data_IF_991133271660
#
_entry.id   IF_991133271660
#
_cell.length_a   1.000
_cell.length_b   1.000
_cell.length_c   1.000
_cell.angle_alpha   90.00
_cell.angle_beta   90.00
_cell.angle_gamma   90.00
#
_symmetry.space_group_name_H-M   'P 1'
#
loop_
_entity.id
_entity.type
_entity.pdbx_description
1 polymer ?
#
# COMPACT_ATOMS: atom_id res chain seq x y z
N UNK A 1 10.14 -25.23 -3.41
CA UNK A 1 9.53 -24.38 -3.51
C UNK A 1 9.48 -23.10 -3.98
N UNK A 2 8.48 -22.43 -4.67
CA UNK A 2 8.04 -21.59 -5.94
C UNK A 2 8.56 -20.23 -5.18
N UNK A 3 9.73 -19.65 -5.29
CA UNK A 3 9.64 -18.16 -4.45
C UNK A 3 9.34 -16.81 -5.48
N UNK A 4 8.67 -16.04 -4.85
CA UNK A 4 8.51 -14.77 -4.71
C UNK A 4 8.05 -14.08 -6.26
N UNK A 5 6.71 -14.68 -6.76
CA UNK A 5 5.78 -13.79 -7.11
C UNK A 5 5.21 -12.76 -6.57
N UNK A 6 5.90 -12.07 -6.35
CA UNK A 6 4.77 -10.60 -5.20
C UNK A 6 3.14 -10.63 -6.03
N UNK A 7 2.41 -11.70 -5.11
CA UNK A 7 0.76 -11.59 -5.68
C UNK A 7 0.05 -10.18 -5.17
N UNK A 8 -0.47 -9.49 -5.58
CA UNK A 8 -1.15 -8.41 -4.90
C UNK A 8 -1.83 -9.10 -4.34
N UNK A 9 -2.67 -8.31 -3.01
CA UNK A 9 -3.56 -8.95 -2.09
C UNK A 9 -4.95 -8.36 -3.09
N UNK A 10 -6.14 -9.04 -3.26
CA UNK A 10 -7.28 -8.77 -3.19
C UNK A 10 -7.64 -7.54 -2.33
N UNK A 11 -8.86 -6.64 -2.40
CA UNK A 11 -8.64 -5.98 -1.51
C UNK A 11 -10.36 -6.47 -1.07
N UNK A 12 -10.88 -6.16 -2.47
CA UNK A 12 -12.77 -6.28 -2.33
C UNK A 12 -13.25 -6.85 -3.55
N UNK A 13 -14.13 -7.92 -3.10
CA UNK A 13 -15.04 -8.49 -4.30
C UNK A 13 -16.25 -7.63 -4.40
N UNK A 14 -16.88 -7.57 -5.19
CA UNK A 14 -18.45 -7.40 -5.90
C UNK A 14 -19.05 -7.95 -7.47
N UNK A 15 -20.61 -7.81 -7.32
CA UNK A 15 -21.25 -7.87 -8.45
C UNK A 15 -21.03 -6.98 -9.07
N UNK A 16 -21.26 -7.02 -10.53
CA UNK A 16 -21.93 -5.32 -11.17
C UNK A 16 -22.68 -5.85 -12.72
N UNK A 17 -23.42 -4.71 -12.38
CA UNK A 17 -24.03 -5.59 -13.91
C UNK A 17 -23.61 -5.72 -15.30
N UNK A 18 -23.69 -6.43 -15.96
CA UNK A 18 -22.76 -6.79 -17.26
C UNK A 18 -23.23 -5.88 -18.43
N UNK A 19 -24.56 -4.64 -18.41
CA UNK A 19 -24.88 -3.70 -19.26
C UNK A 19 -24.05 -2.55 -19.01
N UNK A 20 -22.91 -2.42 -17.84
CA UNK A 20 -22.29 -1.57 -17.36
C UNK A 20 -21.03 -1.28 -16.86
N UNK A 21 -19.97 -0.34 -17.36
CA UNK A 21 -18.78 -0.28 -16.74
C UNK A 21 -18.94 -0.92 -15.22
N UNK A 22 -17.81 -1.88 -15.38
CA UNK A 22 -17.25 -2.47 -13.51
C UNK A 22 -16.71 -0.70 -12.50
N UNK A 23 -17.59 -1.15 -11.52
CA UNK A 23 -17.39 -0.11 -10.06
C UNK A 23 -16.05 0.48 -10.10
N UNK A 24 -15.49 1.85 -9.82
CA UNK A 24 -14.39 2.61 -10.05
C UNK A 24 -13.37 2.05 -9.23
N UNK A 25 -12.37 1.21 -9.48
CA UNK A 25 -11.18 0.31 -9.06
C UNK A 25 -11.35 -1.08 -8.97
N UNK A 26 -12.45 -1.65 -9.48
CA UNK A 26 -12.84 -2.47 -10.27
C UNK A 26 -12.32 -3.19 -11.17
N UNK A 27 -11.98 -4.32 -11.94
CA UNK A 27 -11.74 -5.18 -12.77
C UNK A 27 -12.86 -6.41 -12.50
N UNK A 28 -13.37 -6.45 -14.04
CA UNK A 28 -14.28 -7.79 -14.27
C UNK A 28 -14.03 -8.69 -14.83
N UNK A 29 -14.24 -9.58 -14.75
CA UNK A 29 -14.08 -11.35 -15.19
C UNK A 29 -15.04 -11.37 -16.07
N UNK A 30 -14.73 -11.49 -16.99
CA UNK A 30 -15.66 -11.27 -18.44
C UNK A 30 -15.60 -12.78 -19.00
N UNK A 31 -14.78 -13.61 -18.63
CA UNK A 31 -14.16 -14.84 -19.36
C UNK A 31 -13.43 -15.95 -18.68
N UNK A 32 -14.44 -16.96 -19.00
CA UNK A 32 -13.57 -18.01 -17.66
C UNK A 32 -12.48 -18.61 -18.52
N UNK A 33 -11.91 -19.31 -17.55
CA UNK A 33 -10.31 -19.96 -18.26
C UNK A 33 -10.23 -20.87 -19.47
N UNK A 34 -11.42 -20.84 -20.03
CA UNK A 34 -11.94 -21.63 -21.30
C UNK A 34 -11.96 -20.61 -22.50
N UNK A 35 -12.21 -19.23 -22.18
CA UNK A 35 -12.70 -18.30 -22.76
C UNK A 35 -14.24 -18.01 -22.73
N UNK A 36 -14.92 -18.88 -22.16
CA UNK A 36 -16.08 -18.46 -22.44
C UNK A 36 -17.23 -17.11 -21.71
N UNK A 37 -18.09 -16.76 -22.06
CA UNK A 37 -18.70 -15.33 -21.35
C UNK A 37 -18.80 -15.60 -19.91
N UNK A 38 -18.21 -15.20 -19.09
CA UNK A 38 -18.56 -15.41 -17.32
C UNK A 38 -19.65 -14.86 -16.85
N UNK A 39 -20.62 -14.50 -17.24
CA UNK A 39 -21.75 -13.57 -17.21
C UNK A 39 -22.86 -14.53 -16.44
N UNK A 40 -23.04 -14.30 -14.88
CA UNK A 40 -23.86 -15.08 -13.84
C UNK A 40 -25.65 -14.71 -14.47
N UNK A 41 -26.31 -14.76 -13.71
CA UNK A 41 -28.15 -14.50 -13.91
C UNK A 41 -28.44 -14.43 -14.81
N UNK A 42 -28.22 -14.37 -16.40
CA UNK A 42 -28.46 -14.50 -17.45
C UNK A 42 -29.33 -15.61 -17.41
N UNK A 43 -30.61 -15.07 -17.28
CA UNK A 43 -32.02 -16.51 -17.84
C UNK A 43 -33.19 -15.16 -18.73
N UNK A 44 -34.46 -16.28 -19.07
CA UNK A 44 -35.37 -15.32 -19.76
C UNK A 44 -36.40 -13.76 -18.71
N UNK A 45 -35.92 -13.67 -17.57
CA UNK A 45 -36.49 -12.34 -17.08
C UNK A 45 -35.13 -11.15 -16.48
N UNK A 46 -34.25 -11.80 -16.77
CA UNK A 46 -33.39 -10.46 -16.45
C UNK A 46 -32.43 -9.94 -18.15
N UNK A 47 -32.61 -8.36 -17.79
CA UNK A 47 -32.27 -8.13 -18.75
C UNK A 47 -31.22 -7.56 -18.84
N UNK A 48 -29.94 -7.81 -18.44
CA UNK A 48 -28.70 -8.03 -18.24
C UNK A 48 -28.33 -9.35 -17.10
N UNK A 49 -27.08 -10.11 -17.43
CA UNK A 49 -26.10 -10.60 -16.22
C UNK A 49 -25.58 -9.99 -15.91
N UNK A 50 -24.85 -10.70 -14.90
CA UNK A 50 -23.68 -10.11 -13.71
C UNK A 50 -22.33 -10.13 -13.87
N UNK A 51 -21.19 -9.72 -14.13
CA UNK A 51 -19.76 -10.10 -13.52
C UNK A 51 -19.19 -10.12 -12.26
N UNK A 52 -18.32 -11.00 -12.08
CA UNK A 52 -17.70 -10.91 -10.74
C UNK A 52 -16.50 -9.73 -10.96
N UNK A 53 -16.19 -8.66 -9.98
CA UNK A 53 -15.38 -7.65 -9.84
C UNK A 53 -14.83 -7.31 -9.05
N UNK A 54 -13.37 -7.48 -9.37
CA UNK A 54 -12.06 -7.51 -8.14
C UNK A 54 -11.61 -6.35 -7.96
N UNK A 55 -11.25 -5.48 -6.68
CA UNK A 55 -10.55 -4.52 -6.38
C UNK A 55 -9.19 -4.75 -5.70
N UNK A 56 -7.63 -4.49 -6.21
CA UNK A 56 -6.61 -5.59 -5.60
C UNK A 56 -5.92 -4.06 -4.92
N UNK A 57 -5.35 -4.44 -3.68
CA UNK A 57 -4.85 -3.57 -2.84
C UNK A 57 -2.97 -3.36 -3.81
N UNK A 58 -2.65 -2.19 -4.49
CA UNK A 58 -1.82 -2.41 -5.48
C UNK A 58 -0.57 -2.65 -4.99
N UNK A 59 0.22 -1.47 -3.74
CA UNK A 59 1.51 -1.37 -3.41
C UNK A 59 0.56 -1.33 -1.68
N UNK A 60 1.11 -2.18 -1.23
CA UNK A 60 0.12 -2.23 0.63
C UNK A 60 1.21 -1.48 1.23
N UNK A 61 0.00 -0.30 1.36
CA UNK A 61 0.91 0.54 2.26
C UNK A 61 0.65 0.42 3.83
N UNK A 62 -0.59 0.31 4.18
CA UNK A 62 -1.03 1.23 5.45
C UNK A 62 -1.58 -0.42 6.05
N UNK A 63 -1.33 -0.85 7.04
CA UNK A 63 -1.70 -2.62 7.83
C UNK A 63 -3.32 -2.15 8.13
N UNK A 64 -3.96 -1.26 8.42
CA UNK A 64 -5.24 -1.58 8.31
C UNK A 64 -6.16 -1.58 7.07
N UNK A 65 -5.68 -1.62 6.28
CA UNK A 65 -6.20 -2.22 4.58
C UNK A 65 -6.87 -3.28 4.34
N UNK A 66 -8.35 -3.65 4.33
CA UNK A 66 -8.76 -4.97 4.60
C UNK A 66 -8.74 -5.50 3.32
N UNK A 67 -8.23 -7.13 3.22
CA UNK A 67 -7.56 -8.09 2.23
C UNK A 67 -8.77 -9.09 2.37
N UNK A 68 -8.86 -9.83 1.07
CA UNK A 68 -10.00 -10.68 1.43
C UNK A 68 -8.97 -12.28 1.66
N UNK A 69 -9.31 -12.51 3.16
CA UNK A 69 -8.61 -13.71 3.28
C UNK A 69 -9.09 -15.47 3.34
N UNK A 70 -10.76 -15.07 2.93
CA UNK A 70 -11.13 -16.41 2.65
C UNK A 70 -12.44 -15.92 1.57
N UNK A 71 -13.08 -16.70 0.97
CA UNK A 71 -14.34 -17.02 -0.17
C UNK A 71 -15.51 -18.30 0.53
N UNK A 72 -16.44 -18.31 0.23
CA UNK A 72 -16.92 -19.28 0.60
C UNK A 72 -18.80 -19.07 -0.57
N UNK A 73 -19.06 -20.18 -1.15
CA UNK A 73 -20.60 -20.17 -1.32
C UNK A 73 -21.16 -21.00 -0.63
N UNK A 74 -22.19 -20.32 -0.01
CA UNK A 74 -23.26 -21.06 0.72
C UNK A 74 -24.69 -20.35 0.42
N UNK A 75 -25.27 -21.46 0.69
CA UNK A 75 -26.86 -21.12 0.58
C UNK A 75 -27.81 -19.72 0.71
N UNK A 76 -28.51 -19.36 0.15
CA UNK A 76 -29.06 -18.13 -0.36
C UNK A 76 -29.83 -17.77 0.66
N UNK A 77 -30.56 -18.65 1.57
CA UNK A 77 -31.07 -18.56 2.72
C UNK A 77 -30.65 -19.33 3.73
N UNK A 78 -29.24 -19.76 3.60
CA UNK A 78 -28.46 -20.11 4.43
C UNK A 78 -27.80 -19.56 5.77
N UNK A 79 -27.61 -19.39 6.45
CA UNK A 79 -26.66 -18.80 8.00
C UNK A 79 -25.75 -18.11 6.94
N UNK A 80 -25.31 -16.81 7.57
CA UNK A 80 -23.71 -16.29 7.03
C UNK A 80 -22.88 -16.94 8.22
N UNK A 81 -21.79 -17.52 7.49
CA UNK A 81 -20.50 -18.00 8.09
C UNK A 81 -19.72 -17.04 8.87
N UNK A 82 -19.55 -17.05 10.30
CA UNK A 82 -18.87 -16.36 11.19
C UNK A 82 -17.47 -15.38 10.84
N UNK A 83 -17.90 -14.02 10.51
CA UNK A 83 -16.47 -12.69 9.90
C UNK A 83 -16.92 -13.03 8.58
N UNK A 84 -18.33 -13.73 7.80
CA UNK A 84 -17.87 -13.10 6.83
C UNK A 84 -19.02 -12.22 6.67
N UNK A 85 -18.89 -11.47 4.92
CA UNK A 85 -19.99 -10.58 4.28
C UNK A 85 -20.31 -11.32 2.99
N UNK A 86 -21.64 -10.88 2.66
CA UNK A 86 -22.29 -11.42 1.40
C UNK A 86 -21.52 -10.08 0.48
N UNK A 87 -21.16 -10.95 -0.67
CA UNK A 87 -20.81 -10.00 -2.41
C UNK A 87 -22.40 -9.85 -2.62
N UNK A 88 -22.48 -8.44 -2.54
CA UNK A 88 -23.64 -7.89 -3.40
C UNK A 88 -23.57 -6.87 -4.32
N UNK A 89 -24.01 -6.19 -5.23
CA UNK A 89 -23.84 -5.25 -6.16
C UNK A 89 -23.75 -3.59 -5.62
N UNK A 90 -22.96 -2.73 -5.48
CA UNK A 90 -23.22 -1.84 -4.68
C UNK A 90 -23.66 -0.89 -5.64
N UNK A 91 -24.36 -0.93 -6.52
CA UNK A 91 -25.73 -0.25 -7.33
C UNK A 91 -27.05 -0.52 -6.83
N UNK A 92 -27.49 -2.42 -6.62
CA UNK A 92 -28.14 -2.89 -6.26
C UNK A 92 -27.53 -3.91 -5.29
N UNK A 93 -27.89 -3.40 -3.88
CA UNK A 93 -28.10 -4.25 -2.52
C UNK A 93 -28.71 -5.58 -2.61
N UNK A 94 -30.03 -5.62 -3.36
CA UNK A 94 -30.84 -6.71 -3.43
C UNK A 94 -30.82 -7.45 -4.74
N UNK A 95 -29.70 -7.56 -5.47
CA UNK A 95 -29.06 -7.86 -6.74
C UNK A 95 -28.88 -9.60 -6.34
N UNK A 96 -29.56 -10.55 -6.51
CA UNK A 96 -29.43 -12.05 -6.65
C UNK A 96 -28.82 -12.36 -7.95
N UNK A 97 -27.56 -13.32 -8.14
CA UNK A 97 -27.06 -13.70 -9.49
C UNK A 97 -27.27 -14.89 -9.05
N UNK A 98 -28.11 -15.93 -7.92
CA UNK A 98 -28.46 -17.59 -8.21
C UNK A 98 -29.60 -17.26 -7.14
N UNK A 99 -30.57 -17.30 -7.20
CA UNK A 99 -32.01 -18.19 -6.78
C UNK A 99 -31.51 -19.23 -5.72
N UNK A 100 -30.27 -19.62 -5.37
CA UNK A 100 -30.20 -20.76 -5.09
C UNK A 100 -28.93 -20.91 -3.61
N UNK A 101 -27.91 -19.79 -3.94
CA UNK A 101 -26.25 -19.74 -3.31
C UNK A 101 -25.58 -18.46 -3.77
N UNK A 102 -25.62 -17.58 -2.48
CA UNK A 102 -24.77 -16.33 -2.76
C UNK A 102 -23.36 -16.81 -2.57
N UNK A 103 -22.49 -15.88 -2.85
CA UNK A 103 -21.75 -15.71 -2.79
C UNK A 103 -20.41 -14.96 -1.22
N UNK A 104 -19.88 -15.06 -0.44
CA UNK A 104 -19.53 -14.59 0.35
C UNK A 104 -17.87 -14.53 0.71
N UNK A 105 -17.51 -13.43 1.56
CA UNK A 105 -16.00 -13.37 1.63
C UNK A 105 -15.79 -12.73 3.44
N UNK A 106 -14.49 -13.17 3.69
CA UNK A 106 -14.05 -13.15 4.60
C UNK A 106 -12.94 -11.46 4.73
N UNK A 107 -12.84 -10.31 5.50
CA UNK A 107 -11.64 -9.33 5.20
C UNK A 107 -11.31 -9.68 6.54
N UNK A 108 -10.10 -9.14 6.43
CA UNK A 108 -9.37 -9.02 7.63
C UNK A 108 -7.70 -7.47 7.45
N UNK A 109 -7.71 -6.92 8.29
CA UNK A 109 -7.21 -5.85 8.00
C UNK A 109 -5.53 -6.86 7.47
N UNK A 110 -4.73 -5.72 6.80
CA UNK A 110 -3.21 -6.74 6.09
C UNK A 110 -2.63 -7.02 7.04
N UNK A 111 -2.29 -6.14 8.35
CA UNK A 111 -1.25 -5.85 9.14
C UNK A 111 -1.71 -7.42 10.03
N UNK A 112 -2.99 -8.17 9.97
CA UNK A 112 -3.37 -8.89 10.83
C UNK A 112 -3.22 -10.45 10.16
N UNK A 113 -3.51 -10.71 8.90
CA UNK A 113 -3.27 -12.01 7.93
C UNK A 113 -2.30 -12.20 7.75
N UNK A 114 -2.56 -14.00 7.65
CA UNK A 114 -1.42 -14.70 6.99
C UNK A 114 -0.96 -14.79 5.90
N UNK A 115 -2.62 -15.05 5.23
CA UNK A 115 -2.81 -15.58 4.36
C UNK A 115 -4.09 -14.88 3.62
N UNK A 116 -3.24 -14.40 2.28
CA UNK A 116 -4.36 -13.38 1.51
C UNK A 116 -4.72 -14.16 0.05
N UNK A 117 -6.20 -13.76 -0.22
CA UNK A 117 -6.64 -14.53 -1.65
C UNK A 117 -5.58 -13.11 -2.58
N UNK A 118 -5.46 -14.19 -3.72
CA UNK A 118 -4.50 -12.96 -4.73
C UNK A 118 -4.84 -13.09 -6.20
N UNK A 119 -5.75 -14.01 -6.34
CA UNK A 119 -6.37 -13.86 -7.14
C UNK A 119 -7.61 -15.12 -7.94
N UNK A 120 -8.76 -14.72 -8.36
CA UNK A 120 -10.04 -15.42 -8.78
C UNK A 120 -10.19 -15.87 -9.71
N UNK A 121 -10.65 -16.98 -9.95
CA UNK A 121 -11.08 -17.66 -11.53
C UNK A 121 -12.12 -18.07 -11.80
N UNK A 122 -12.82 -18.02 -12.76
CA UNK A 122 -13.96 -19.25 -13.13
C UNK A 122 -13.89 -20.14 -14.34
N UNK A 123 -14.62 -21.22 -14.28
CA UNK A 123 -14.05 -22.20 -15.27
C UNK A 123 -16.04 -22.83 -15.07
N UNK A 124 -15.79 -23.65 -15.97
CA UNK A 124 -17.33 -24.77 -16.09
C UNK A 124 -16.68 -25.69 -15.13
N UNK A 125 -18.08 -26.42 -14.47
CA UNK A 125 -18.33 -27.10 -13.53
C UNK A 125 -17.64 -28.20 -13.55
N UNK A 126 -16.99 -29.18 -14.52
CA UNK A 126 -16.27 -30.23 -14.69
C UNK A 126 -15.14 -30.10 -15.10
N UNK A 127 -14.62 -28.47 -15.17
CA UNK A 127 -13.19 -28.27 -15.30
C UNK A 127 -12.34 -28.01 -14.30
N UNK A 128 -11.19 -28.05 -14.16
CA UNK A 128 -10.17 -27.96 -13.09
C UNK A 128 -9.20 -26.80 -13.57
N UNK A 129 -8.52 -26.18 -12.19
CA UNK A 129 -7.44 -24.83 -12.63
C UNK A 129 -6.31 -25.47 -11.59
N UNK A 130 -5.30 -25.43 -12.30
CA UNK A 130 -4.19 -26.42 -11.95
C UNK A 130 -3.82 -24.47 -10.88
N UNK A 131 -2.85 -24.83 -9.63
CA UNK A 131 -2.75 -24.35 -8.78
C UNK A 131 -3.96 -23.24 -8.09
N UNK A 132 -5.05 -23.43 -8.30
CA UNK A 132 -5.88 -22.97 -7.39
C UNK A 132 -7.05 -23.75 -6.76
N UNK A 133 -7.77 -23.33 -5.21
CA UNK A 133 -8.53 -23.67 -4.44
C UNK A 133 -9.72 -23.70 -5.02
N UNK A 134 -10.91 -24.75 -5.00
CA UNK A 134 -12.36 -24.64 -5.67
C UNK A 134 -12.67 -24.10 -4.43
N UNK A 135 -13.49 -22.28 -5.26
CA UNK A 135 -14.21 -22.16 -3.38
C UNK A 135 -15.60 -22.82 -3.72
N UNK A 136 -16.20 -23.09 -4.86
CA UNK A 136 -17.93 -23.77 -4.95
C UNK A 136 -18.13 -23.55 -6.39
N UNK A 137 -19.65 -23.83 -6.96
CA UNK A 137 -20.26 -23.83 -7.54
C UNK A 137 -21.30 -22.73 -7.55
N UNK A 138 -21.65 -21.46 -8.13
CA UNK A 138 -22.24 -20.28 -9.05
C UNK A 138 -22.89 -20.24 -10.22
N UNK A 139 -24.43 -20.03 -10.31
CA UNK A 139 -24.60 -19.02 -11.40
C UNK A 139 -24.59 -20.14 -12.64
N UNK A 140 -23.67 -21.35 -12.91
CA UNK A 140 -23.54 -22.14 -14.25
C UNK A 140 -21.66 -22.75 -13.67
N UNK A 141 -20.92 -21.44 -12.96
CA UNK A 141 -19.43 -21.61 -13.50
C UNK A 141 -19.08 -22.06 -11.87
N UNK A 142 -17.82 -22.87 -11.88
CA UNK A 142 -17.33 -22.84 -10.59
C UNK A 142 -16.23 -22.14 -10.48
N UNK A 143 -16.18 -21.57 -9.06
CA UNK A 143 -15.00 -20.43 -8.88
C UNK A 143 -14.09 -20.86 -7.99
N UNK A 144 -12.50 -20.51 -8.40
CA UNK A 144 -11.52 -20.55 -7.93
C UNK A 144 -10.59 -19.58 -7.36
N UNK A 145 -9.97 -19.77 -6.09
CA UNK A 145 -9.24 -18.53 -6.03
C UNK A 145 -7.88 -19.19 -5.48
N UNK A 146 -6.27 -18.25 -6.00
CA UNK A 146 -5.34 -18.79 -5.46
C UNK A 146 -5.35 -17.78 -4.27
N UNK A 147 -4.42 -18.62 -3.23
CA UNK A 147 -4.04 -18.21 -2.31
C UNK A 147 -2.56 -17.77 -1.70
N UNK A 148 -2.28 -16.80 -0.92
CA UNK A 148 -0.68 -16.80 -1.41
C UNK A 148 0.03 -16.39 0.30
N UNK A 149 0.45 -16.32 0.68
CA UNK A 149 1.28 -15.26 2.02
C UNK A 149 1.08 -14.25 1.80
N UNK A 150 0.20 -13.57 2.77
CA UNK A 150 0.30 -12.07 3.03
C UNK A 150 1.36 -11.21 2.76
N UNK A 151 1.44 -10.13 2.26
CA UNK A 151 3.20 -9.37 1.40
C UNK A 151 3.44 -8.55 3.01
N UNK A 152 4.78 -8.83 3.59
CA UNK A 152 5.56 -8.42 4.94
C UNK A 152 5.16 -6.74 4.88
N UNK A 153 4.11 -5.90 5.11
CA UNK A 153 5.15 -4.34 5.82
C UNK A 153 6.07 -4.62 6.39
N UNK A 154 6.85 -4.12 5.76
CA UNK A 154 8.47 -3.82 6.62
C UNK A 154 7.84 -2.32 7.60
N UNK A 155 8.14 -2.12 8.54
CA UNK A 155 7.74 -1.16 9.22
C UNK A 155 8.89 -0.04 8.79
N UNK A 156 8.67 0.94 8.01
CA UNK A 156 8.83 2.01 7.81
C UNK A 156 10.19 2.30 8.33
N UNK A 157 11.24 2.35 8.50
CA UNK A 157 12.32 2.62 9.69
C UNK A 157 11.75 4.07 10.53
N UNK A 158 10.64 4.44 11.40
CA UNK A 158 10.58 5.34 12.29
C UNK A 158 11.84 5.74 13.23
N UNK A 159 12.44 7.14 12.74
CA UNK A 159 13.85 7.74 13.23
C UNK A 159 13.50 8.14 14.70
N UNK A 160 13.07 7.55 15.20
CA UNK A 160 13.14 7.48 17.13
C UNK A 160 14.73 6.46 17.33
N UNK A 161 14.98 7.60 17.63
CA UNK A 161 16.57 7.16 17.68
C UNK A 161 17.56 8.66 17.67
N UNK A 162 16.74 9.86 18.31
CA UNK A 162 17.53 11.22 19.11
C UNK A 162 16.86 11.33 20.42
N UNK A 163 15.68 11.65 20.64
CA UNK A 163 14.98 12.05 21.85
C UNK A 163 15.32 10.87 22.90
N UNK A 164 15.24 9.84 22.91
CA UNK A 164 15.29 8.54 23.88
C UNK A 164 16.20 8.83 24.45
N UNK A 165 17.50 9.37 23.99
CA UNK A 165 18.81 9.89 25.28
C UNK A 165 18.55 10.86 26.12
N UNK A 166 17.17 11.73 25.92
CA UNK A 166 16.88 12.40 27.28
C UNK A 166 16.69 11.89 28.39
N UNK A 167 16.33 10.56 28.19
CA UNK A 167 15.67 10.13 29.73
C UNK A 167 16.11 9.08 29.99
N UNK A 168 17.55 9.06 30.12
CA UNK A 168 18.63 7.99 31.31
C UNK A 168 18.83 8.93 32.59
N UNK A 169 18.22 8.20 33.63
CA UNK A 169 18.26 8.89 35.14
C UNK A 169 19.28 8.13 35.85
N UNK A 170 20.74 8.48 34.91
CA UNK A 170 21.91 7.99 35.89
C UNK A 170 23.17 9.63 36.74
N UNK A 171 23.81 8.71 37.21
CA UNK A 171 24.32 9.90 38.45
C UNK A 171 25.18 10.50 38.38
N UNK A 172 26.05 11.41 38.45
CA UNK A 172 27.16 12.12 38.57
C UNK A 172 27.99 11.72 39.33
N UNK A 173 29.28 10.93 39.49
CA UNK A 173 30.09 11.33 40.49
C UNK A 173 31.55 12.40 40.49
N UNK A 174 31.27 13.34 41.34
CA UNK A 174 32.47 14.01 41.82
C UNK A 174 33.36 13.35 42.70
N UNK A 175 34.66 14.33 43.36
CA UNK A 175 35.57 14.88 42.76
C UNK A 175 36.93 14.54 43.00
N UNK A 176 38.22 15.46 42.30
CA UNK A 176 39.45 15.23 42.67
C UNK A 176 39.94 16.55 42.18
N UNK A 177 40.12 17.53 43.11
CA UNK A 177 40.89 18.61 43.50
C UNK A 177 42.50 19.06 42.46
N UNK A 178 42.35 20.40 42.27
CA UNK A 178 43.36 21.27 41.53
C UNK A 178 43.19 22.70 41.65
N UNK A 179 44.47 23.09 42.41
CA UNK A 179 44.60 25.06 41.97
C UNK A 179 44.34 25.15 40.64
N UNK A 180 44.49 26.36 40.57
CA UNK A 180 44.45 28.16 41.88
C UNK A 180 43.81 29.27 40.77
N UNK A 181 43.19 30.62 41.13
CA UNK A 181 42.33 31.49 41.49
C UNK A 181 42.61 32.95 40.46
N UNK A 182 41.83 34.03 40.26
CA UNK A 182 41.58 35.16 39.80
C UNK A 182 42.14 35.41 38.39
N UNK A 183 41.03 36.13 37.46
CA UNK A 183 40.55 37.49 37.87
C UNK A 183 39.52 37.65 36.71
N UNK A 184 38.87 38.51 36.31
CA UNK A 184 38.21 39.85 37.18
C UNK A 184 36.53 39.80 36.67
N UNK A 185 35.79 40.19 37.41
CA UNK A 185 34.19 40.41 37.37
C UNK A 185 33.87 41.78 35.89
N UNK A 186 32.77 41.40 35.60
CA UNK A 186 31.93 42.43 34.31
C UNK A 186 30.70 41.66 33.81
N UNK A 187 29.58 41.54 34.81
CA UNK A 187 28.56 42.81 34.71
C UNK A 187 28.01 43.00 33.42
N UNK A 188 26.89 42.55 32.56
CA UNK A 188 25.62 42.85 32.61
C UNK A 188 24.99 41.46 31.42
N UNK A 189 23.74 41.82 31.75
CA UNK A 189 22.55 41.20 30.78
C UNK A 189 21.81 39.89 31.33
N UNK A 190 20.76 39.46 31.91
CA UNK A 190 20.00 38.79 32.29
C UNK A 190 18.36 38.84 30.64
N UNK A 191 18.32 37.57 30.58
CA UNK A 191 16.89 36.88 29.88
C UNK A 191 17.17 35.20 30.55
N UNK A 192 16.42 35.15 31.02
CA UNK A 192 15.81 33.47 31.00
C UNK A 192 15.47 32.55 29.86
N UNK A 193 16.31 31.34 29.12
CA UNK A 193 15.30 30.04 29.51
C UNK A 193 14.33 29.92 27.97
N UNK A 194 13.99 28.48 28.63
CA UNK A 194 12.58 27.99 27.34
C UNK A 194 13.26 28.28 25.92
N UNK A 195 13.72 27.26 25.45
CA UNK A 195 13.94 26.72 24.34
C UNK A 195 12.66 25.54 23.85
N UNK A 196 11.68 26.31 24.12
CA UNK A 196 10.38 25.36 23.45
C UNK A 196 9.95 25.43 22.10
N UNK A 197 10.96 24.54 20.98
CA UNK A 197 10.25 24.55 19.82
C UNK A 197 9.19 23.29 20.24
N UNK A 198 8.18 24.00 19.45
CA UNK A 198 6.63 23.37 19.40
C UNK A 198 5.87 23.89 18.67
N UNK A 199 6.38 25.01 17.48
CA UNK A 199 5.52 25.45 16.62
C UNK A 199 4.70 24.45 15.19
N UNK A 200 3.32 24.56 14.97
CA UNK A 200 2.43 24.05 14.05
C UNK A 200 3.40 24.57 12.65
N UNK A 201 3.60 23.63 11.50
CA UNK A 201 4.31 24.72 10.43
C UNK A 201 2.57 24.89 9.71
N UNK A 202 1.90 24.89 9.98
CA UNK A 202 0.51 25.38 9.44
C UNK A 202 0.17 26.30 10.54
N UNK A 203 0.58 27.21 11.39
CA UNK A 203 -0.68 28.28 12.02
C UNK A 203 -0.94 28.96 11.04
N UNK A 204 -1.99 29.06 10.62
CA UNK A 204 -2.59 29.82 9.91
C UNK A 204 -3.01 31.62 10.13
N UNK A 205 -2.39 31.61 10.89
CA UNK A 205 -2.84 33.18 11.67
C UNK A 205 -1.94 34.68 11.81
N UNK A 206 -0.80 34.15 11.35
CA UNK A 206 0.08 35.12 10.63
C UNK A 206 0.01 35.71 8.83
N UNK A 207 0.14 36.94 8.72
CA UNK A 207 0.03 37.42 7.55
C UNK A 207 1.25 37.40 6.15
N UNK A 208 2.57 36.78 7.43
CA UNK A 208 3.43 36.34 6.38
C UNK A 208 3.86 35.03 6.43
N UNK A 209 2.62 33.91 6.83
CA UNK A 209 2.93 32.67 6.89
C UNK A 209 2.23 32.38 5.78
N UNK A 210 1.51 32.90 4.85
CA UNK A 210 0.51 32.51 4.04
C UNK A 210 1.32 32.08 2.34
N UNK A 211 1.86 31.46 1.80
CA UNK A 211 2.17 31.17 0.53
C UNK A 211 0.95 31.27 -0.90
N UNK A 212 1.44 31.95 -1.70
CA UNK A 212 0.23 32.48 -3.20
C UNK A 212 -0.53 31.14 -3.62
N UNK A 213 0.02 29.99 -2.92
CA UNK A 213 -0.27 28.86 -3.19
C UNK A 213 -1.18 27.88 -1.85
N UNK A 214 -1.02 28.63 -1.13
CA UNK A 214 -1.94 28.21 0.09
C UNK A 214 -3.82 28.65 -0.31
N UNK A 215 -4.40 27.40 -0.01
CA UNK A 215 -5.85 27.78 -0.30
C UNK A 215 -6.31 27.32 -1.43
N UNK A 216 -5.17 27.67 -2.28
CA UNK A 216 -5.73 27.26 -3.93
C UNK A 216 -6.21 25.98 -4.32
N UNK A 217 -7.21 25.59 -4.47
CA UNK A 217 -7.58 24.08 -4.89
C UNK A 217 -6.89 23.93 -6.45
N UNK A 218 -6.40 22.91 -6.55
CA UNK A 218 -5.55 22.18 -7.75
C UNK A 218 -6.76 21.10 -7.93
N UNK A 219 -6.81 21.05 -9.21
CA UNK A 219 -7.62 19.79 -9.95
C UNK A 219 -7.11 19.76 -11.16
N UNK A 220 -7.23 17.98 -11.21
CA UNK A 220 -6.69 17.46 -12.54
C UNK A 220 -7.76 17.91 -14.18
N UNK A 221 -7.24 18.27 -14.75
CA UNK A 221 -8.16 19.01 -16.22
C UNK A 221 -8.91 17.64 -16.40
N UNK A 222 -10.06 17.85 -16.71
CA UNK A 222 -10.82 16.36 -16.81
C UNK A 222 -10.60 15.71 -18.28
N UNK A 223 -9.75 16.22 -19.01
CA UNK A 223 -9.05 15.11 -20.13
C UNK A 223 -8.01 13.73 -18.94
N UNK A 224 -8.01 14.08 -17.55
CA UNK A 224 -7.71 12.84 -17.04
C UNK A 224 -7.90 12.37 -15.85
N UNK A 225 -9.18 13.15 -15.66
CA UNK A 225 -10.27 12.16 -14.86
C UNK A 225 -10.49 11.43 -15.66
N UNK A 226 -10.95 9.88 -14.46
CA UNK A 226 -11.61 8.25 -15.17
C UNK A 226 -10.59 7.86 -15.71
N UNK A 227 -9.36 8.15 -16.18
CA UNK A 227 -7.75 7.93 -16.75
C UNK A 227 -7.49 7.42 -15.21
N UNK A 228 -7.19 6.29 -14.68
CA UNK A 228 -6.52 5.49 -13.50
C UNK A 228 -5.42 5.36 -14.42
N UNK A 229 -4.25 5.11 -13.97
CA UNK A 229 -2.69 4.50 -14.86
C UNK A 229 -3.29 3.22 -14.82
N UNK A 230 -3.73 2.61 -15.41
CA UNK A 230 -3.54 1.58 -15.91
C UNK A 230 -2.41 1.07 -15.84
N UNK A 231 -2.17 -0.14 -15.26
CA UNK A 231 -1.16 -0.59 -14.42
C UNK A 231 0.18 -0.28 -14.96
N UNK A 232 0.98 0.84 -14.43
CA UNK A 232 2.35 1.94 -14.82
C UNK A 232 3.06 0.36 -15.09
N UNK A 233 3.04 0.57 -16.89
CA UNK A 233 3.92 -0.42 -17.33
C UNK A 233 5.70 -0.86 -16.40
N UNK A 234 5.43 -1.77 -15.45
CA UNK A 234 6.87 -1.51 -14.79
C UNK A 234 7.51 -2.21 -15.82
N UNK A 235 8.10 -2.49 -16.86
CA UNK A 235 8.71 -2.99 -18.57
C UNK A 235 9.85 -1.59 -18.47
N UNK A 236 9.32 -0.34 -17.98
CA UNK A 236 10.20 0.77 -18.04
C UNK A 236 10.71 0.68 -16.79
N UNK A 237 10.68 0.09 -15.76
CA UNK A 237 11.33 -0.47 -14.84
C UNK A 237 11.88 -1.70 -14.02
N UNK A 238 11.99 -2.34 -15.41
CA UNK A 238 12.87 -3.78 -15.77
C UNK A 238 14.10 -3.89 -15.36
N UNK A 239 14.81 -2.95 -15.46
CA UNK A 239 16.08 -2.94 -15.03
C UNK A 239 16.28 -1.84 -13.72
N UNK A 240 15.28 -2.21 -12.81
CA UNK A 240 15.93 -1.32 -11.04
C UNK A 240 16.67 -2.49 -10.55
N UNK A 241 17.77 -2.30 -10.70
CA UNK A 241 18.69 -3.06 -9.89
C UNK A 241 18.61 -2.92 -8.31
N UNK A 242 18.28 -3.57 -7.64
CA UNK A 242 18.13 -2.69 -5.56
C UNK A 242 19.03 -3.73 -5.42
N UNK A 243 20.30 -2.35 -4.60
CA UNK A 243 21.57 -2.51 -4.46
C UNK A 243 21.39 -2.43 -2.78
N UNK A 244 22.37 -3.46 -2.15
CA UNK A 244 22.25 -3.07 -0.89
C UNK A 244 23.08 -2.04 -0.33
N UNK A 245 23.20 -1.61 1.04
CA UNK A 245 23.76 -0.79 1.75
C UNK A 245 24.89 -0.79 1.67
N UNK A 246 25.94 -1.71 1.39
CA UNK A 246 27.09 -1.77 1.77
C UNK A 246 27.40 -1.79 -0.41
N UNK A 247 26.75 -2.24 -1.01
CA UNK A 247 26.82 -1.99 -2.51
C UNK A 247 26.97 -0.74 -2.82
N UNK A 248 25.90 0.46 -2.19
CA UNK A 248 26.27 1.64 -2.31
C UNK A 248 27.54 2.47 -1.94
N UNK A 249 27.91 2.08 -0.61
CA UNK A 249 28.73 2.48 0.66
C UNK A 249 29.94 2.22 0.01
N UNK A 250 30.05 1.43 -1.36
CA UNK A 250 31.18 0.69 -2.10
C UNK A 250 31.47 1.22 -3.31
N UNK A 251 30.08 1.30 -3.95
CA UNK A 251 30.32 1.97 -5.54
C UNK A 251 30.21 3.73 -5.54
N UNK A 252 29.74 4.12 -4.61
CA UNK A 252 29.77 5.97 -3.77
C UNK A 252 30.90 6.23 -3.44
N UNK A 253 31.79 5.36 -3.37
CA UNK A 253 33.08 5.39 -1.69
C UNK A 253 33.82 6.52 -2.68
N UNK A 254 33.41 8.28 -2.19
CA UNK A 254 34.34 9.03 -3.00
C UNK A 254 34.93 9.75 -1.81
N UNK A 255 36.81 9.45 -1.50
CA UNK A 255 37.81 10.03 -0.64
C UNK A 255 38.54 11.50 -1.19
N UNK A 256 37.47 12.07 -2.37
CA UNK A 256 38.45 13.32 -2.72
C UNK A 256 39.38 12.89 -3.28
N UNK A 257 40.39 11.95 -3.83
CA UNK A 257 41.75 12.07 -3.97
C UNK A 257 42.27 12.60 -5.19
N UNK A 258 41.44 12.38 -6.12
CA UNK A 258 41.35 13.29 -7.74
C UNK A 258 41.28 14.71 -7.19
N UNK A 259 40.65 15.12 -6.49
CA UNK A 259 40.68 16.77 -5.83
C UNK A 259 41.67 17.31 -5.54
N UNK A 260 42.36 16.30 -4.47
CA UNK A 260 43.48 16.81 -3.66
C UNK A 260 44.74 16.38 -4.53
N UNK A 261 44.48 15.75 -5.48
CA UNK A 261 45.94 15.81 -6.42
C UNK A 261 45.73 16.80 -7.53
N UNK A 262 44.77 17.16 -7.98
CA UNK A 262 45.02 18.54 -8.94
C UNK A 262 45.11 19.71 -8.43
N UNK A 263 44.53 20.04 -6.99
CA UNK A 263 45.13 20.76 -6.10
C UNK A 263 45.68 20.74 -5.31
N UNK A 264 47.39 19.89 -5.54
CA UNK A 264 48.18 19.74 -5.59
C UNK A 264 49.38 20.09 -6.64
N UNK A 265 48.88 20.24 -7.71
CA UNK A 265 49.70 20.54 -8.94
C UNK A 265 49.90 22.33 -9.04
N UNK A 266 50.89 22.73 -8.92
CA UNK A 266 51.93 23.71 -8.80
C UNK A 266 51.18 24.56 -10.66
N UNK A 267 50.50 25.26 -10.82
CA UNK A 267 50.72 25.83 -12.69
C UNK A 267 51.94 25.32 -13.16
N UNK A 268 51.74 25.13 -14.55
CA UNK A 268 53.24 25.36 -15.45
C UNK A 268 53.42 26.79 -15.10
N UNK A 269 54.67 26.77 -14.91
CA UNK A 269 55.91 27.96 -15.39
C UNK A 269 55.96 28.14 -16.48
N UNK A 270 55.71 29.56 -17.01
CA UNK A 270 56.11 29.85 -18.31
C UNK A 270 57.46 30.38 -18.21
N UNK A 271 58.14 30.51 -19.17
CA UNK A 271 59.60 31.11 -19.42
C UNK A 271 59.05 32.04 -20.71
#
# INVERSE_FOLDING_TARGET
>A
MDPGTDSTPLAALVWSSASAPPPPGFSAITCTVEGATASFGRGFAQKAGYFLCLSTLGIPENPQDNVVVDMQIVMDKGPLPPGFSTVNDPQDARTSVSKKKRMCVKLMPLGTADVVVSDVKLSGKTKTVPGYLRVGDIGGFAIWCKKSKAPKLVPKPGTLSQDMRGLSLDQPKEPSKGSHPERTLSRLGSRASTLRRNDSIYEASSLYGISAMDGVPFTLHPRFEGKSCGPLNLSAFGDLTIKSLADIEKEYNYGFVVEKTAAARLPPSVS
#
